data_IF_095456236245
#
_entry.id   IF_095456236245
#
_cell.length_a   1.000
_cell.length_b   1.000
_cell.length_c   1.000
_cell.angle_alpha   90.00
_cell.angle_beta   90.00
_cell.angle_gamma   90.00
#
_symmetry.space_group_name_H-M   'P 1'
#
loop_
_entity.id
_entity.type
_entity.pdbx_description
1 polymer ?
#
# COMPACT_ATOMS: atom_id res chain seq x y z
N UNK A 1 25.29 -9.34 3.43
CA UNK A 1 24.04 -9.65 3.69
C UNK A 1 23.60 -9.56 2.83
N UNK A 2 22.87 -11.32 2.51
CA UNK A 2 21.60 -12.04 1.84
C UNK A 2 20.13 -11.60 1.73
N UNK A 3 20.16 -10.54 1.35
CA UNK A 3 18.95 -9.69 1.05
C UNK A 3 18.27 -10.07 0.10
N UNK A 4 17.25 -11.47 0.96
CA UNK A 4 16.37 -11.78 -0.05
C UNK A 4 15.57 -10.90 -0.30
N UNK A 5 15.42 -11.24 -1.58
CA UNK A 5 14.24 -10.06 -2.30
C UNK A 5 12.70 -10.91 -2.65
N UNK A 6 12.37 -10.29 -1.23
CA UNK A 6 10.90 -10.89 -1.24
C UNK A 6 10.08 -9.80 -2.02
N UNK A 7 9.40 -10.30 -3.36
CA UNK A 7 8.70 -9.06 -4.34
C UNK A 7 7.39 -9.81 -3.60
N UNK A 8 6.65 -8.19 -2.62
CA UNK A 8 5.31 -8.57 -2.37
C UNK A 8 4.35 -7.53 -3.15
N UNK A 9 3.95 -8.23 -4.74
CA UNK A 9 2.91 -8.11 -5.55
C UNK A 9 1.72 -9.20 -4.91
N UNK A 10 0.76 -8.91 -4.11
CA UNK A 10 -0.10 -9.52 -3.69
C UNK A 10 -1.43 -9.86 -4.81
N UNK A 11 -1.65 -9.15 -5.76
CA UNK A 11 -2.55 -9.74 -6.77
C UNK A 11 -2.62 -8.63 -8.03
N UNK A 12 -2.14 -9.73 -9.06
CA UNK A 12 -2.12 -9.62 -10.33
C UNK A 12 -3.24 -9.73 -10.94
N UNK A 13 -4.35 -8.41 -10.96
CA UNK A 13 -5.56 -8.67 -11.44
C UNK A 13 -6.01 -8.51 -13.21
N UNK A 14 -6.71 -8.92 -13.48
CA UNK A 14 -7.23 -8.98 -14.96
C UNK A 14 -8.43 -8.74 -15.33
N UNK A 15 -8.55 -8.37 -16.67
CA UNK A 15 -9.82 -7.71 -17.70
C UNK A 15 -9.70 -8.13 -18.75
N UNK A 16 -11.08 -8.99 -19.56
CA UNK A 16 -11.00 -9.64 -20.39
C UNK A 16 -9.40 -9.46 -21.71
N UNK A 17 -8.38 -9.88 -21.24
CA UNK A 17 -7.34 -10.80 -22.89
C UNK A 17 -6.18 -10.07 -22.19
N UNK A 18 -6.60 -8.37 -22.07
CA UNK A 18 -5.05 -7.67 -23.03
C UNK A 18 -4.64 -7.08 -21.72
N UNK A 19 -5.82 -6.23 -20.65
CA UNK A 19 -5.37 -5.12 -19.64
C UNK A 19 -5.04 -6.43 -18.16
N UNK A 20 -3.62 -6.17 -17.52
CA UNK A 20 -2.72 -6.19 -16.03
C UNK A 20 -2.89 -5.58 -15.06
N UNK A 21 -3.75 -6.03 -13.69
CA UNK A 21 -3.75 -4.54 -12.87
C UNK A 21 -2.47 -4.96 -12.11
N UNK A 22 -1.35 -4.65 -11.44
CA UNK A 22 0.01 -5.00 -10.10
C UNK A 22 -0.86 -3.66 -8.71
N UNK A 23 -1.28 -4.44 -8.21
CA UNK A 23 -1.97 -3.79 -7.35
C UNK A 23 -1.09 -4.21 -5.60
N UNK A 24 -1.05 -3.61 -4.35
CA UNK A 24 -0.46 -3.73 -3.50
C UNK A 24 -1.35 -3.62 -2.35
N UNK A 25 -1.49 -3.66 -1.29
CA UNK A 25 -2.33 -3.90 -0.07
C UNK A 25 -3.04 -2.23 0.35
N UNK A 26 -2.29 -1.69 0.33
CA UNK A 26 -2.14 -0.15 0.68
C UNK A 26 -2.87 0.49 -0.52
N UNK A 27 -2.51 0.19 -1.80
CA UNK A 27 -3.02 0.94 -3.18
C UNK A 27 -4.45 0.25 -4.12
N UNK A 28 -5.43 0.31 -2.75
CA UNK A 28 -6.33 -0.23 -3.94
C UNK A 28 -6.89 -1.55 -3.83
N UNK A 29 -6.20 -2.55 -3.03
CA UNK A 29 -6.27 -3.81 -3.08
C UNK A 29 -7.63 -4.69 -2.51
N UNK A 30 -8.29 -4.00 -1.74
CA UNK A 30 -9.24 -4.78 -0.79
C UNK A 30 -10.72 -4.24 -2.33
N UNK A 31 -10.19 -3.04 -2.94
CA UNK A 31 -11.60 -2.46 -4.16
C UNK A 31 -11.48 -3.49 -4.82
N UNK A 32 -10.08 -3.97 -5.27
CA UNK A 32 -9.95 -4.88 -6.58
C UNK A 32 -10.47 -6.63 -5.81
N UNK A 33 -9.94 -6.28 -4.71
CA UNK A 33 -10.94 -7.71 -4.49
C UNK A 33 -11.81 -8.27 -4.54
N UNK A 34 -12.70 -6.93 -3.67
CA UNK A 34 -13.97 -6.75 -4.19
C UNK A 34 -14.86 -6.83 -5.51
N UNK A 35 -14.13 -6.19 -6.17
CA UNK A 35 -14.47 -6.19 -7.95
C UNK A 35 -14.42 -7.69 -8.36
N UNK A 36 -13.18 -8.57 -7.26
CA UNK A 36 -12.82 -9.94 -8.16
C UNK A 36 -14.03 -10.87 -7.81
N UNK A 37 -14.48 -10.81 -6.46
CA UNK A 37 -15.85 -11.47 -5.72
C UNK A 37 -16.90 -10.83 -6.50
N UNK A 38 -17.07 -10.30 -7.14
CA UNK A 38 -18.34 -9.55 -7.95
C UNK A 38 -17.89 -10.26 -9.14
N UNK A 39 -16.87 -11.01 -9.54
CA UNK A 39 -16.61 -11.47 -10.94
C UNK A 39 -16.27 -10.45 -12.01
N UNK A 40 -16.30 -9.24 -11.92
CA UNK A 40 -16.01 -8.26 -13.12
C UNK A 40 -13.80 -8.36 -13.38
N UNK A 41 -13.36 -8.44 -12.51
CA UNK A 41 -11.86 -9.43 -12.45
C UNK A 41 -11.34 -10.57 -12.06
N UNK A 42 -10.18 -11.08 -12.64
CA UNK A 42 -10.15 -12.50 -11.98
C UNK A 42 -8.22 -12.21 -11.76
N UNK A 43 -8.14 -13.09 -10.93
CA UNK A 43 -6.64 -13.36 -10.51
C UNK A 43 -5.95 -13.90 -12.04
N UNK A 44 -4.74 -12.93 -11.98
CA UNK A 44 -3.78 -13.67 -13.27
C UNK A 44 -2.64 -14.17 -12.96
N UNK A 45 -2.41 -15.52 -12.99
CA UNK A 45 -1.01 -16.08 -12.99
C UNK A 45 -0.19 -15.89 -13.98
N UNK A 46 -0.87 -15.52 -15.09
CA UNK A 46 0.34 -15.96 -17.21
C UNK A 46 1.63 -14.78 -16.90
N UNK A 47 2.18 -15.19 -18.56
CA UNK A 47 3.07 -14.19 -18.89
C UNK A 47 2.47 -12.80 -19.62
N UNK A 48 2.64 -11.73 -19.22
CA UNK A 48 2.59 -10.27 -19.19
C UNK A 48 2.91 -9.87 -20.88
N UNK A 49 3.10 -10.97 -21.53
CA UNK A 49 3.28 -10.54 -23.29
C UNK A 49 2.59 -10.61 -23.79
N UNK A 50 2.19 -9.17 -24.60
CA UNK A 50 1.30 -8.83 -24.89
C UNK A 50 -0.14 -8.39 -24.48
N UNK A 51 0.26 -7.96 -22.97
CA UNK A 51 -0.77 -7.28 -22.44
C UNK A 51 -0.26 -5.75 -21.76
N UNK A 52 -1.14 -4.98 -21.98
CA UNK A 52 -1.15 -4.24 -21.24
C UNK A 52 -1.05 -3.65 -19.82
N UNK A 53 0.30 -3.47 -19.05
CA UNK A 53 0.50 -3.39 -17.48
C UNK A 53 -0.04 -1.89 -16.79
N UNK A 54 -0.70 -2.38 -16.09
CA UNK A 54 -1.08 -1.30 -15.61
C UNK A 54 -0.19 -0.90 -14.12
N UNK A 55 -0.01 -0.43 -13.19
CA UNK A 55 0.58 -0.22 -11.80
C UNK A 55 0.14 0.93 -11.27
N UNK A 56 -1.34 0.28 -9.76
CA UNK A 56 -1.38 1.28 -9.08
C UNK A 56 -0.64 1.16 -7.77
N UNK A 57 -0.30 2.24 -7.54
CA UNK A 57 0.54 3.11 -6.65
C UNK A 57 -0.18 4.48 -5.85
N UNK A 58 0.36 4.57 -4.87
CA UNK A 58 0.22 4.89 -3.78
C UNK A 58 1.61 6.07 -3.57
N UNK A 59 0.93 7.25 -2.83
CA UNK A 59 2.19 8.09 -2.21
C UNK A 59 2.97 7.88 -1.43
N UNK A 60 3.81 7.89 -0.99
CA UNK A 60 4.62 6.93 0.25
C UNK A 60 4.31 7.40 1.58
N UNK A 61 3.90 8.76 1.68
CA UNK A 61 3.70 9.50 2.81
C UNK A 61 1.99 8.72 3.52
N UNK A 62 0.96 9.10 2.51
CA UNK A 62 -0.12 8.84 2.54
C UNK A 62 -0.20 7.68 2.65
N UNK A 63 0.40 6.51 2.36
CA UNK A 63 0.54 5.00 2.40
C UNK A 63 0.95 4.81 3.69
N UNK A 64 2.13 5.37 4.00
CA UNK A 64 2.04 4.90 5.83
C UNK A 64 1.07 5.91 7.01
N UNK A 65 0.28 7.30 6.77
CA UNK A 65 -0.41 7.94 7.24
C UNK A 65 -1.95 6.38 7.48
N UNK A 66 -1.76 6.16 6.40
CA UNK A 66 -3.34 5.05 6.23
C UNK A 66 -2.92 3.40 6.53
N UNK A 67 -1.81 3.35 6.28
CA UNK A 67 -0.80 2.07 7.64
C UNK A 67 -1.22 2.51 9.30
N UNK A 68 -0.76 3.76 9.50
CA UNK A 68 -0.94 4.25 11.00
C UNK A 68 -2.53 3.84 11.04
N UNK A 69 -3.14 5.02 10.42
CA UNK A 69 -4.82 4.95 10.91
C UNK A 69 -5.30 3.56 10.92
N UNK A 70 -4.93 2.51 10.17
CA UNK A 70 -5.99 1.30 9.79
C UNK A 70 -5.50 -0.02 10.81
N UNK A 71 -4.20 0.10 11.01
CA UNK A 71 -3.75 -1.12 11.78
C UNK A 71 -2.88 -0.80 13.18
N UNK A 72 -2.40 0.43 12.93
CA UNK A 72 -2.24 1.23 14.71
C UNK A 72 -3.16 1.56 15.36
N UNK A 73 -4.47 2.50 15.10
CA UNK A 73 -5.40 2.90 15.18
C UNK A 73 -6.97 2.42 15.38
N UNK A 74 -7.29 1.62 14.39
CA UNK A 74 -8.80 0.90 14.11
C UNK A 74 -8.48 -0.66 14.62
N UNK A 75 -7.79 -0.95 13.87
CA UNK A 75 -7.97 -3.07 13.85
C UNK A 75 -7.00 -3.65 14.22
N UNK A 76 -6.16 -2.57 15.18
CA UNK A 76 -5.21 -3.27 16.75
C UNK A 76 -5.86 -3.99 17.29
N UNK A 77 -5.71 -5.53 17.57
CA UNK A 77 -6.71 -6.19 18.65
C UNK A 77 -5.64 -6.68 19.54
N UNK A 78 -5.69 -7.12 20.93
CA UNK A 78 -4.98 -7.60 22.27
C UNK A 78 -4.44 -8.99 21.45
N UNK A 79 -4.73 -9.39 20.52
CA UNK A 79 -4.40 -10.80 20.08
C UNK A 79 -3.52 -10.94 18.78
N UNK A 80 -2.92 -9.84 18.43
CA UNK A 80 -2.13 -9.20 16.92
C UNK A 80 -2.28 -11.07 16.22
N UNK A 81 -3.49 -10.69 15.60
CA UNK A 81 -4.08 -11.90 14.79
C UNK A 81 -3.20 -12.20 13.59
N UNK A 82 -2.91 -10.47 13.67
CA UNK A 82 -2.28 -10.05 11.77
C UNK A 82 -0.31 -10.12 11.90
N UNK A 83 0.04 -10.82 10.88
CA UNK A 83 1.47 -10.86 11.09
C UNK A 83 2.31 -9.71 10.52
N UNK A 84 1.84 -8.63 10.25
CA UNK A 84 2.22 -7.18 10.16
C UNK A 84 1.84 -6.49 11.49
N UNK A 85 1.05 -6.77 12.37
CA UNK A 85 0.91 -6.11 14.02
C UNK A 85 1.94 -7.35 14.89
N UNK A 86 2.24 -8.19 14.33
CA UNK A 86 3.34 -9.06 15.30
C UNK A 86 4.85 -8.33 14.87
N UNK A 87 5.17 -8.03 13.94
CA UNK A 87 6.56 -7.45 13.88
C UNK A 87 6.31 -6.14 14.35
N UNK A 88 5.32 -5.19 14.66
CA UNK A 88 5.69 -4.11 15.81
C UNK A 88 6.30 -4.47 16.90
N UNK A 89 5.83 -5.70 17.58
CA UNK A 89 6.49 -5.93 18.86
C UNK A 89 7.78 -6.22 18.68
N UNK A 90 8.40 -5.50 17.74
CA UNK A 90 10.60 -5.42 17.55
C UNK A 90 10.31 -4.36 17.90
N UNK A 91 9.57 -3.17 17.56
CA UNK A 91 9.88 -2.06 17.92
C UNK A 91 8.93 -1.30 19.31
N UNK A 92 8.02 -1.84 19.91
CA UNK A 92 6.96 -1.19 20.81
C UNK A 92 6.56 -2.20 21.40
N UNK A 93 7.16 -1.85 23.17
CA UNK A 93 6.14 -2.65 24.35
C UNK A 93 4.39 -3.01 23.97
N UNK A 94 4.14 -4.16 23.73
CA UNK A 94 2.66 -4.97 23.66
C UNK A 94 1.83 -3.74 23.90
N UNK A 95 1.92 -3.32 25.73
CA UNK A 95 1.27 -2.62 26.48
C UNK A 95 0.99 -1.67 25.60
N UNK A 96 1.58 -0.59 25.32
CA UNK A 96 1.76 0.47 24.11
C UNK A 96 1.07 0.55 23.09
N UNK A 97 0.99 -1.06 21.76
CA UNK A 97 0.61 -0.47 21.11
C UNK A 97 -0.89 -1.55 21.39
N UNK A 98 -1.83 -2.14 22.55
CA UNK A 98 -2.47 -2.56 22.78
C UNK A 98 -3.64 -1.57 22.77
N UNK A 99 -2.90 -0.47 24.09
CA UNK A 99 -3.26 1.00 24.31
C UNK A 99 -3.24 2.03 22.99
N UNK A 100 -3.00 2.07 22.27
CA UNK A 100 -2.85 3.03 20.85
C UNK A 100 -2.00 4.19 21.31
N UNK A 101 -1.01 3.72 22.43
CA UNK A 101 -0.50 5.09 23.16
C UNK A 101 1.01 4.95 22.21
N UNK A 102 1.45 4.49 20.93
CA UNK A 102 2.25 4.86 20.28
C UNK A 102 1.97 5.96 18.93
N UNK A 103 2.23 7.09 19.36
CA UNK A 103 2.03 7.84 18.15
C UNK A 103 2.45 8.21 16.97
N UNK A 104 2.53 9.13 16.28
CA UNK A 104 2.63 8.63 14.79
C UNK A 104 4.04 8.76 14.68
N UNK A 105 4.63 10.32 15.47
CA UNK A 105 6.25 10.33 15.22
C UNK A 105 7.24 9.08 15.51
N UNK A 106 6.62 8.38 16.61
CA UNK A 106 7.17 7.55 17.34
C UNK A 106 6.99 5.98 15.63
N UNK A 107 5.84 6.07 14.96
CA UNK A 107 6.14 5.07 14.27
C UNK A 107 6.54 5.12 12.95
N UNK A 108 6.78 6.32 12.66
CA UNK A 108 7.71 6.60 11.15
C UNK A 108 8.98 6.55 11.98
N UNK A 109 9.47 6.56 13.06
CA UNK A 109 10.48 6.49 13.60
C UNK A 109 11.34 4.74 13.59
N UNK A 110 10.38 4.07 13.91
CA UNK A 110 10.49 2.46 14.07
C UNK A 110 10.26 2.07 12.45
N UNK A 111 9.54 3.16 11.72
CA UNK A 111 9.71 2.80 10.14
C UNK A 111 11.35 3.07 9.64
N UNK A 112 11.92 4.34 10.05
CA UNK A 112 13.21 4.95 9.64
C UNK A 112 14.38 4.00 10.29
N UNK A 113 13.78 2.79 11.33
CA UNK A 113 14.79 2.27 12.11
C UNK A 113 14.94 0.46 11.40
N UNK A 114 14.11 0.56 10.43
CA UNK A 114 13.64 -1.31 9.61
C UNK A 114 12.82 -1.44 10.15
N UNK A 115 11.45 -1.29 10.88
CA UNK A 115 10.35 -1.94 10.88
C UNK A 115 9.78 -1.96 9.26
N UNK A 116 9.30 -2.77 8.66
CA UNK A 116 8.96 -3.13 7.21
C UNK A 116 7.96 -4.31 6.91
N UNK A 117 6.87 -3.91 6.33
CA UNK A 117 5.53 -5.09 6.20
C UNK A 117 5.54 -4.78 4.79
N UNK A 118 5.07 -6.17 4.21
CA UNK A 118 4.14 -6.28 3.32
C UNK A 118 3.09 -4.80 2.74
N UNK A 119 2.64 -4.49 3.70
CA UNK A 119 1.68 -3.16 3.15
C UNK A 119 2.65 -1.95 3.12
N UNK A 120 3.73 -1.53 3.58
CA UNK A 120 4.76 -0.26 3.89
C UNK A 120 5.88 -0.33 2.74
N UNK A 121 6.26 -2.00 2.37
CA UNK A 121 7.57 -2.21 1.42
C UNK A 121 7.63 -1.83 0.45
N UNK A 122 8.90 -0.88 -0.34
CA UNK A 122 8.69 -0.24 -1.40
C UNK A 122 7.52 -1.03 -2.55
N UNK A 123 7.23 0.23 -3.11
CA UNK A 123 6.29 -0.11 -4.26
C UNK A 123 7.29 -0.39 -5.60
N UNK A 124 8.18 0.06 -5.60
CA UNK A 124 9.26 0.01 -6.71
C UNK A 124 9.89 -1.36 -6.95
N UNK A 125 10.22 -1.74 -5.32
CA UNK A 125 10.48 -3.56 -5.43
C UNK A 125 9.52 -4.21 -5.87
N UNK A 126 8.34 -3.95 -6.42
CA UNK A 126 7.13 -4.97 -6.54
C UNK A 126 6.41 -4.77 -8.31
N UNK A 127 7.29 -4.12 -8.79
CA UNK A 127 6.65 -3.31 -9.98
C UNK A 127 7.43 -4.56 -11.40
N UNK A 128 6.87 -4.79 -12.39
CA UNK A 128 7.97 -5.09 -13.32
C UNK A 128 8.88 -3.88 -13.86
N UNK A 129 9.62 -4.30 -14.44
CA UNK A 129 10.77 -3.61 -15.04
C UNK A 129 10.27 -1.76 -15.86
N UNK A 130 9.30 -2.23 -16.24
CA UNK A 130 8.60 -1.08 -17.16
C UNK A 130 6.99 -0.86 -17.18
N UNK A 131 6.13 -0.82 -16.40
CA UNK A 131 4.48 -0.76 -16.62
C UNK A 131 4.09 0.63 -17.92
N UNK A 132 3.59 -0.19 -18.98
CA UNK A 132 2.45 0.67 -20.09
C UNK A 132 2.39 2.03 -19.28
N UNK A 133 1.59 1.64 -17.95
CA UNK A 133 0.76 3.00 -16.72
C UNK A 133 0.88 2.82 -15.26
N UNK A 134 1.40 3.99 -14.72
CA UNK A 134 1.25 4.63 -13.68
C UNK A 134 0.14 4.89 -12.87
N UNK A 135 -0.51 4.57 -12.64
CA UNK A 135 -1.81 5.12 -11.36
C UNK A 135 -1.76 5.52 -10.32
N UNK A 136 -2.04 6.84 -9.96
CA UNK A 136 -1.46 6.88 -8.47
C UNK A 136 -2.91 6.92 -7.88
N UNK A 137 -3.15 6.12 -6.63
CA UNK A 137 -4.42 6.10 -6.19
C UNK A 137 -5.17 7.97 -5.84
N UNK A 138 -4.40 8.52 -5.75
CA UNK A 138 -4.05 9.86 -5.46
C UNK A 138 -5.36 10.74 -6.37
N UNK A 139 -5.70 10.18 -7.52
CA UNK A 139 -6.15 10.15 -8.59
C UNK A 139 -7.26 10.26 -8.72
N UNK A 140 -7.91 9.17 -7.56
CA UNK A 140 -9.20 8.37 -7.53
C UNK A 140 -8.89 7.10 -9.01
N UNK A 141 -9.61 6.08 -8.27
CA UNK A 141 -9.55 4.51 -9.27
C UNK A 141 -10.96 5.07 -10.18
N UNK A 142 -12.07 5.55 -10.08
CA UNK A 142 -12.78 6.24 -11.44
C UNK A 142 -12.22 6.75 -12.46
N UNK A 143 -10.97 6.73 -12.51
CA UNK A 143 -9.91 6.96 -14.22
C UNK A 143 -10.05 5.86 -14.89
N UNK A 144 -10.09 4.35 -14.32
CA UNK A 144 -10.27 3.02 -14.51
C UNK A 144 -11.69 2.87 -15.34
N UNK A 145 -13.06 3.53 -15.24
CA UNK A 145 -14.14 3.19 -15.43
C UNK A 145 -13.97 3.06 -17.06
N UNK A 146 -13.26 3.31 -18.01
CA UNK A 146 -13.41 3.42 -19.72
C UNK A 146 -12.81 1.75 -19.68
N UNK A 147 -12.06 1.45 -18.80
CA UNK A 147 -11.27 0.42 -18.87
C UNK A 147 -11.88 -1.56 -18.44
N UNK A 148 -12.38 -1.02 -17.02
CA UNK A 148 -13.07 -1.79 -16.40
C UNK A 148 -14.73 -1.76 -16.92
N UNK A 149 -15.55 -0.88 -17.47
CA UNK A 149 -16.57 -1.08 -17.84
C UNK A 149 -17.46 -0.86 -16.39
N UNK A 150 -17.02 -0.96 -15.13
CA UNK A 150 -17.95 -0.37 -14.18
C UNK A 150 -17.04 0.82 -13.25
N UNK A 151 -17.30 1.44 -12.46
CA UNK A 151 -16.79 1.96 -11.66
C UNK A 151 -16.43 1.57 -10.19
N UNK A 152 -14.86 1.33 -10.39
CA UNK A 152 -14.19 0.96 -8.97
C UNK A 152 -14.73 1.21 -7.30
N UNK A 153 -14.90 2.70 -7.87
CA UNK A 153 -15.10 3.14 -6.33
C UNK A 153 -16.73 2.74 -5.67
N UNK A 154 -17.47 1.68 -6.63
CA UNK A 154 -18.54 1.27 -5.98
C UNK A 154 -18.30 -0.14 -5.32
N UNK A 155 -16.87 -0.10 -5.32
CA UNK A 155 -16.50 -1.69 -4.89
C UNK A 155 -15.40 -0.82 -3.39
N UNK A 156 -15.63 -0.02 -3.10
CA UNK A 156 -14.88 0.42 -1.85
C UNK A 156 -14.97 -0.26 -0.56
N UNK A 157 -14.19 -0.88 0.24
CA UNK A 157 -14.15 -2.29 1.13
C UNK A 157 -13.83 -1.82 2.58
N UNK A 158 -12.65 -0.89 2.29
CA UNK A 158 -11.77 -0.27 3.36
C UNK A 158 -11.55 1.23 2.86
N UNK A 159 -11.96 1.57 3.89
CA UNK A 159 -11.30 3.16 4.55
C UNK A 159 -10.88 3.39 5.88
N UNK A 160 -10.05 4.27 5.74
CA UNK A 160 -9.81 5.09 6.97
C UNK A 160 -10.49 6.57 7.28
N UNK A 161 -11.33 6.62 6.29
CA UNK A 161 -12.42 7.76 6.79
C UNK A 161 -12.86 8.57 7.90
N UNK A 162 -12.90 7.13 8.67
CA UNK A 162 -13.33 6.91 9.93
C UNK A 162 -12.12 7.78 11.22
N UNK A 163 -11.12 7.80 11.25
CA UNK A 163 -10.25 8.01 11.90
C UNK A 163 -9.63 8.83 11.37
N UNK A 164 -9.81 10.10 11.71
CA UNK A 164 -10.30 11.71 11.82
C UNK A 164 -8.84 12.25 12.78
N UNK A 165 -7.94 11.35 13.50
CA UNK A 165 -6.82 11.96 14.26
C UNK A 165 -5.89 12.70 13.18
N UNK A 166 -5.60 13.90 13.23
CA UNK A 166 -4.60 14.90 12.61
C UNK A 166 -2.87 14.02 12.54
N UNK A 167 -2.15 13.67 11.43
CA UNK A 167 -0.53 13.57 11.38
C UNK A 167 -0.26 14.54 10.82
N UNK A 168 0.85 14.84 11.64
CA UNK A 168 1.81 16.15 11.17
C UNK A 168 2.95 15.32 11.06
N UNK A 169 3.85 15.75 9.82
CA UNK A 169 5.13 15.38 9.33
C UNK A 169 5.81 16.57 9.96
N UNK A 170 6.65 15.99 10.72
CA UNK A 170 8.01 16.88 11.16
C UNK A 170 8.88 16.67 9.90
N UNK A 171 9.91 18.05 9.90
CA UNK A 171 10.98 18.08 9.19
C UNK A 171 11.90 16.45 8.87
N UNK A 172 12.20 16.35 10.13
CA UNK A 172 13.04 15.05 10.36
C UNK A 172 12.45 13.51 10.01
N UNK A 173 10.80 13.49 10.36
CA UNK A 173 10.01 12.78 9.40
C UNK A 173 10.64 12.23 7.95
N UNK A 174 10.09 13.83 7.29
CA UNK A 174 10.11 13.90 5.72
C UNK A 174 11.71 13.51 5.61
N UNK A 175 12.33 13.79 6.18
CA UNK A 175 13.99 13.79 5.65
C UNK A 175 14.08 11.77 6.03
N UNK A 176 13.72 11.47 6.69
CA UNK A 176 13.92 10.06 6.93
C UNK A 176 13.06 9.08 6.50
N UNK A 177 11.99 9.68 5.65
CA UNK A 177 11.01 8.63 4.54
C UNK A 177 11.13 9.28 3.52
N UNK A 178 11.84 10.14 2.86
CA UNK A 178 12.62 10.85 1.70
C UNK A 178 13.86 9.62 1.21
N UNK A 179 14.60 9.24 2.23
CA UNK A 179 15.58 8.91 1.84
C UNK A 179 15.58 7.43 1.43
N UNK A 180 14.63 7.15 2.94
CA UNK A 180 14.55 5.27 2.67
C UNK A 180 13.20 5.12 1.82
N UNK A 181 12.57 5.76 1.18
CA UNK A 181 11.91 5.63 -0.15
C UNK A 181 11.93 6.36 -1.38
N UNK A 182 13.47 6.62 -1.81
CA UNK A 182 13.51 7.79 -2.60
C UNK A 182 13.46 7.25 -4.35
N UNK A 183 13.58 5.66 -4.23
CA UNK A 183 13.69 4.78 -5.63
C UNK A 183 11.73 4.39 -5.53
N UNK A 184 10.57 4.94 -4.78
CA UNK A 184 9.38 4.85 -5.06
C UNK A 184 9.17 6.39 -5.55
N UNK A 185 9.51 7.11 -4.75
CA UNK A 185 9.21 8.79 -5.06
C UNK A 185 10.00 9.05 -6.68
N UNK A 186 11.42 8.53 -6.96
CA UNK A 186 11.60 8.82 -8.02
C UNK A 186 10.95 7.58 -9.53
N UNK A 187 10.97 6.78 -9.10
CA UNK A 187 10.29 5.76 -9.87
C UNK A 187 9.06 6.08 -10.17
N UNK A 188 8.17 6.40 -9.45
CA UNK A 188 6.91 6.12 -9.36
C UNK A 188 6.36 7.75 -9.52
N UNK A 189 7.28 8.47 -9.70
CA UNK A 189 6.66 10.18 -10.40
C UNK A 189 5.61 10.79 -8.93
N UNK A 190 6.19 10.70 -7.69
CA UNK A 190 5.58 11.29 -6.98
C UNK A 190 6.76 12.25 -6.16
N UNK A 191 6.41 13.65 -5.68
CA UNK A 191 6.78 14.70 -5.13
C UNK A 191 7.43 14.01 -3.98
N UNK A 192 8.65 14.95 -3.57
CA UNK A 192 9.00 14.38 -1.80
C UNK A 192 8.63 16.00 -1.21
N UNK A 193 8.52 15.81 -0.28
CA UNK A 193 8.09 16.83 1.14
C UNK A 193 8.97 17.52 1.91
#
# INVERSE_FOLDING_TARGET
>A
MNSLNIYYCEMVAYIKGTNVFYVNFKCGYTTFENMRQADIIHHYNGYTRGKTIYLITRNPYKRLESFYREKMLKNLTSAFDQFCQQKLLKFFPRERLVNKQVSFKEFIQAVAQGYSDEHIALQSNITPSKPNHLLQLERGLSVLTPILGVNPDSFIGNTTADVQVPLEWTEDMRMSINLLYAADFINLQYAML
#
